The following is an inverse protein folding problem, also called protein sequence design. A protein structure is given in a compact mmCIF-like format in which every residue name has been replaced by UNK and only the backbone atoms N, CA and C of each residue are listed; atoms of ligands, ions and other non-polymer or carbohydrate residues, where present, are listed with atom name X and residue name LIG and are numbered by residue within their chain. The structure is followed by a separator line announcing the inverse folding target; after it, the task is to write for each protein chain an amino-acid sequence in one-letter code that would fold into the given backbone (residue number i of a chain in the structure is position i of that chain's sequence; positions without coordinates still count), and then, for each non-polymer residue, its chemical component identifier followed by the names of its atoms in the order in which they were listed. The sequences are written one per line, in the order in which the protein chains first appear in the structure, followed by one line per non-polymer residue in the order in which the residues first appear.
data_IF_144456178003
#
_entry.id   IF_144456178003
#
_cell.length_a   1.000
_cell.length_b   1.000
_cell.length_c   1.000
_cell.angle_alpha   90.00
_cell.angle_beta   90.00
_cell.angle_gamma   90.00
#
_symmetry.space_group_name_H-M   'P 1'
#
loop_
_entity.id
_entity.type
_entity.pdbx_description
1 polymer ?
#
# COMPACT_ATOMS: atom_id res chain seq x y z
N UNK A 1 18.83 -1.96 -17.87
CA UNK A 1 19.00 -2.72 -16.77
C UNK A 1 18.91 -1.89 -15.22
N UNK A 2 18.17 -1.75 -14.71
CA UNK A 2 17.91 -1.17 -13.86
C UNK A 2 18.79 -1.81 -11.90
N UNK A 3 19.49 -1.27 -11.78
CA UNK A 3 20.11 -1.54 -10.46
C UNK A 3 19.20 -0.97 -9.38
N UNK A 4 18.76 -2.39 -8.68
CA UNK A 4 18.15 -1.92 -7.19
C UNK A 4 18.56 -2.58 -6.15
N UNK A 5 18.31 -1.73 -4.90
CA UNK A 5 19.06 -2.48 -3.76
C UNK A 5 17.18 -2.68 -2.86
N UNK A 6 17.36 -3.67 -1.85
CA UNK A 6 16.18 -3.80 -1.11
C UNK A 6 16.22 -4.18 0.01
N UNK A 7 15.85 -2.95 1.43
CA UNK A 7 16.01 -3.02 2.32
C UNK A 7 14.72 -3.69 3.20
N UNK A 8 15.21 -4.32 4.55
CA UNK A 8 14.17 -5.17 5.09
C UNK A 8 13.89 -6.74 4.15
N UNK A 9 14.69 -7.49 3.85
CA UNK A 9 14.80 -8.71 3.18
C UNK A 9 14.27 -9.35 3.66
N UNK A 10 14.83 -9.59 5.17
CA UNK A 10 14.38 -10.78 5.68
C UNK A 10 12.83 -10.61 6.56
N UNK A 11 12.06 -9.66 5.68
CA UNK A 11 10.62 -9.41 6.03
C UNK A 11 9.69 -10.19 5.20
N UNK A 12 8.42 -10.50 5.13
CA UNK A 12 7.87 -11.09 4.21
C UNK A 12 7.34 -10.51 2.95
N UNK A 13 7.39 -8.60 2.80
CA UNK A 13 7.54 -8.30 1.86
C UNK A 13 8.86 -8.04 0.95
N UNK A 14 9.85 -8.02 1.84
CA UNK A 14 11.11 -7.51 1.53
C UNK A 14 11.56 -9.26 0.57
N UNK A 15 10.98 -10.06 1.32
CA UNK A 15 11.41 -11.29 0.53
C UNK A 15 10.53 -11.55 -1.32
N UNK A 16 9.53 -10.90 -1.11
CA UNK A 16 8.61 -11.02 -2.08
C UNK A 16 9.04 -10.49 -3.38
N UNK A 17 9.31 -9.13 -2.76
CA UNK A 17 10.27 -8.21 -4.13
C UNK A 17 11.52 -8.84 -4.52
N UNK A 18 12.39 -9.24 -3.36
CA UNK A 18 13.56 -9.68 -4.05
C UNK A 18 12.89 -10.97 -4.96
N UNK A 19 12.60 -12.30 -4.80
CA UNK A 19 12.09 -13.06 -5.84
C UNK A 19 11.87 -12.23 -6.86
N UNK A 20 10.73 -11.68 -7.02
CA UNK A 20 9.78 -10.56 -7.93
C UNK A 20 11.19 -10.05 -8.57
N UNK A 21 11.74 -9.38 -8.33
CA UNK A 21 13.36 -8.90 -9.10
C UNK A 21 13.86 -9.99 -9.59
N UNK A 22 14.15 -11.17 -9.14
CA UNK A 22 14.90 -12.14 -10.22
C UNK A 22 14.50 -12.70 -10.84
N UNK A 23 13.08 -12.63 -11.32
CA UNK A 23 12.35 -13.09 -12.39
C UNK A 23 12.34 -12.09 -13.69
N UNK A 24 12.59 -10.60 -13.26
CA UNK A 24 12.74 -9.41 -14.17
C UNK A 24 13.99 -9.22 -14.71
N UNK A 25 13.86 -9.37 -16.54
CA UNK A 25 15.33 -9.24 -17.55
C UNK A 25 15.50 -7.54 -17.31
N UNK A 26 14.99 -6.85 -16.84
CA UNK A 26 15.04 -5.16 -17.29
C UNK A 26 15.78 -4.56 -15.93
N UNK A 27 15.32 -5.30 -14.65
CA UNK A 27 15.84 -5.16 -13.21
C UNK A 27 16.80 -6.14 -12.65
N UNK A 28 17.68 -4.95 -11.88
CA UNK A 28 18.68 -6.30 -11.32
C UNK A 28 18.95 -5.99 -9.91
N UNK A 29 18.91 -6.79 -9.04
CA UNK A 29 18.89 -6.84 -7.64
C UNK A 29 20.11 -6.49 -7.29
N UNK A 30 20.86 -5.44 -6.85
CA UNK A 30 22.65 -5.39 -6.95
C UNK A 30 22.71 -5.45 -5.35
N UNK A 31 22.50 -5.27 -4.39
CA UNK A 31 22.25 -5.44 -2.91
C UNK A 31 20.77 -5.62 -1.65
N UNK A 32 21.04 -6.60 -1.13
CA UNK A 32 20.07 -6.78 -0.13
C UNK A 32 20.25 -6.53 1.50
N UNK A 33 19.23 -5.54 2.29
CA UNK A 33 19.70 -5.05 3.71
C UNK A 33 19.16 -5.95 4.45
N UNK A 34 19.81 -6.55 5.42
CA UNK A 34 19.01 -7.27 6.76
C UNK A 34 19.80 -7.34 7.99
N UNK A 35 19.34 -6.51 8.85
CA UNK A 35 20.22 -6.19 9.84
C UNK A 35 20.75 -7.46 11.28
N UNK A 36 19.51 -8.09 10.69
CA UNK A 36 19.30 -9.47 11.64
C UNK A 36 20.43 -10.71 10.65
N UNK A 37 20.09 -10.63 9.62
CA UNK A 37 20.75 -11.85 8.81
C UNK A 37 21.81 -11.63 7.70
N UNK A 38 22.70 -10.20 8.30
CA UNK A 38 24.10 -10.12 7.59
C UNK A 38 25.06 -11.11 7.37
N UNK A 39 25.97 -11.00 6.10
CA UNK A 39 26.65 -11.73 6.09
C UNK A 39 26.19 -12.91 5.77
N UNK A 40 24.69 -13.63 5.77
CA UNK A 40 24.37 -14.61 4.98
C UNK A 40 23.87 -14.46 3.48
N UNK A 41 23.55 -15.39 2.85
CA UNK A 41 23.19 -15.47 1.29
C UNK A 41 22.04 -15.20 1.28
N UNK A 42 21.78 -14.43 0.22
CA UNK A 42 20.40 -14.09 0.38
C UNK A 42 19.31 -14.84 -0.16
N UNK A 43 19.49 -15.66 -0.92
CA UNK A 43 18.58 -17.45 -1.31
C UNK A 43 18.12 -17.89 -0.28
N UNK A 44 19.53 -18.23 0.56
CA UNK A 44 18.70 -18.77 2.02
C UNK A 44 18.22 -17.81 3.22
N UNK A 45 17.97 -16.16 3.00
CA UNK A 45 16.95 -15.69 3.77
C UNK A 45 15.50 -16.26 3.06
N UNK A 46 15.58 -16.16 1.37
CA UNK A 46 14.23 -15.54 0.65
C UNK A 46 13.57 -17.24 0.37
N UNK A 47 14.14 -17.78 0.20
CA UNK A 47 14.18 -19.28 -0.35
C UNK A 47 14.60 -19.86 -1.54
N UNK A 48 15.41 -18.67 -2.31
CA UNK A 48 15.82 -18.92 -3.69
C UNK A 48 17.25 -18.71 -3.91
N UNK A 49 18.06 -19.73 -4.76
CA UNK A 49 19.06 -20.25 -5.01
C UNK A 49 19.95 -19.51 -5.90
N UNK A 50 18.95 -18.53 -6.78
CA UNK A 50 19.29 -18.02 -7.95
C UNK A 50 20.00 -16.26 -7.46
N UNK A 51 19.71 -16.14 -6.04
CA UNK A 51 20.22 -14.33 -5.67
C UNK A 51 21.18 -14.40 -5.72
N UNK A 52 22.30 -15.55 -5.26
CA UNK A 52 23.66 -14.86 -5.58
C UNK A 52 24.28 -13.59 -4.79
N UNK A 53 23.40 -12.93 -3.56
CA UNK A 53 24.19 -11.70 -3.27
C UNK A 53 24.12 -12.37 -1.80
N UNK A 54 25.31 -11.65 -0.86
CA UNK A 54 25.12 -11.60 0.42
C UNK A 54 24.75 -10.10 1.41
N UNK A 55 23.95 -10.90 1.89
CA UNK A 55 22.94 -9.69 2.65
C UNK A 55 23.96 -8.79 3.28
N UNK A 56 23.54 -7.48 3.49
CA UNK A 56 24.88 -6.57 4.06
C UNK A 56 23.72 -5.82 5.41
N UNK A 57 24.46 -4.93 6.51
CA UNK A 57 23.90 -4.93 7.27
C UNK A 57 22.58 -3.67 7.39
N UNK A 58 23.73 -2.46 6.70
CA UNK A 58 23.30 -0.98 6.25
C UNK A 58 23.36 -0.94 4.78
N UNK A 59 22.35 0.40 4.52
CA UNK A 59 22.00 0.60 3.75
C UNK A 59 23.53 1.31 2.85
N UNK A 60 24.51 1.84 4.05
CA UNK A 60 25.36 2.18 3.49
C UNK A 60 26.54 1.12 2.75
N UNK A 61 26.44 0.08 3.31
CA UNK A 61 27.51 -0.98 2.55
C UNK A 61 26.67 -1.10 1.18
N UNK A 62 24.94 -1.33 1.29
CA UNK A 62 24.62 -1.60 0.01
C UNK A 62 25.06 -0.76 -1.07
N UNK A 63 25.10 0.75 -0.85
CA UNK A 63 25.17 1.80 -1.95
C UNK A 63 26.68 1.57 -2.71
N UNK A 64 27.73 0.51 -1.73
CA UNK A 64 28.45 0.41 -2.65
C UNK A 64 28.79 -0.44 -3.84
N UNK A 65 27.35 -0.94 -4.18
CA UNK A 65 27.16 -1.30 -5.25
C UNK A 65 26.44 -0.66 -6.55
N UNK A 66 26.52 0.65 -6.04
CA UNK A 66 25.99 1.90 -6.75
C UNK A 66 24.34 1.57 -7.63
N UNK A 67 23.62 1.46 -6.82
CA UNK A 67 22.38 1.36 -7.01
C UNK A 67 21.78 2.11 -7.96
N UNK A 68 20.73 2.14 -8.26
CA UNK A 68 20.16 3.49 -9.14
C UNK A 68 18.50 3.62 -8.17
N UNK A 69 17.64 2.80 -7.79
CA UNK A 69 16.81 2.52 -6.89
C UNK A 69 17.23 2.01 -5.41
N UNK A 70 16.52 2.54 -4.63
CA UNK A 70 16.00 1.60 -3.32
C UNK A 70 14.37 1.70 -3.39
N UNK A 71 14.34 0.21 -2.36
CA UNK A 71 13.08 -0.72 -2.06
C UNK A 71 12.99 -0.57 -0.61
N UNK A 72 12.21 0.28 -0.51
CA UNK A 72 12.17 0.48 1.33
C UNK A 72 10.96 -0.45 1.87
N UNK A 73 10.77 -2.05 2.42
CA UNK A 73 10.18 -2.27 3.53
C UNK A 73 10.59 -2.72 4.65
N UNK A 74 11.27 -1.78 5.51
CA UNK A 74 11.70 -1.95 6.80
C UNK A 74 10.66 -1.38 7.94
N UNK A 75 11.23 -1.18 8.92
CA UNK A 75 10.32 -0.43 9.88
C UNK A 75 10.33 0.95 9.82
N UNK A 76 8.86 1.86 10.46
CA UNK A 76 9.06 3.64 10.59
C UNK A 76 10.01 3.94 11.59
N UNK A 77 10.93 3.54 12.48
CA UNK A 77 11.54 3.93 13.27
C UNK A 77 13.14 4.27 12.49
N UNK A 78 13.17 3.57 11.08
CA UNK A 78 14.34 3.40 10.83
C UNK A 78 14.44 4.03 9.26
N UNK A 79 12.97 3.62 7.99
CA UNK A 79 12.71 3.64 6.56
C UNK A 79 12.78 5.40 6.65
N UNK A 80 13.06 6.20 7.34
CA UNK A 80 13.16 7.52 7.19
C UNK A 80 14.46 7.85 7.22
N UNK A 81 15.44 7.43 7.64
CA UNK A 81 16.97 7.89 7.67
C UNK A 81 17.46 6.99 6.76
N UNK A 82 17.05 5.94 6.19
CA UNK A 82 17.39 5.15 4.97
C UNK A 82 17.31 5.46 3.75
N UNK A 83 16.06 6.30 3.76
CA UNK A 83 15.43 7.00 2.39
C UNK A 83 16.26 8.34 2.55
N UNK A 84 16.75 9.00 3.34
CA UNK A 84 17.29 10.51 3.53
C UNK A 84 18.38 10.12 3.21
N UNK A 85 19.54 9.21 3.48
CA UNK A 85 20.75 8.85 3.38
C UNK A 85 20.79 8.22 1.62
N UNK A 86 19.88 7.50 0.96
CA UNK A 86 19.92 6.87 -0.09
C UNK A 86 19.50 8.57 -1.18
N UNK A 87 18.34 8.81 -0.98
CA UNK A 87 18.39 10.37 -1.52
C UNK A 87 19.62 11.28 -1.67
N UNK A 88 20.03 11.16 -0.34
CA UNK A 88 21.73 12.64 -0.33
C UNK A 88 22.61 11.19 -1.28
N UNK A 89 22.57 10.32 -1.74
CA UNK A 89 23.35 9.92 -2.68
C UNK A 89 22.80 9.07 -4.17
N UNK A 90 21.88 10.15 -4.65
CA UNK A 90 21.48 10.66 -6.03
C UNK A 90 20.13 9.56 -6.13
N UNK A 91 20.37 8.26 -5.43
CA UNK A 91 18.75 7.36 -5.44
C UNK A 91 17.95 7.51 -5.17
N UNK A 92 17.09 7.21 -5.98
CA UNK A 92 15.48 6.83 -6.52
C UNK A 92 15.17 6.30 -5.23
N UNK A 93 13.51 6.42 -4.68
CA UNK A 93 12.98 5.35 -3.38
C UNK A 93 11.45 5.34 -4.09
N UNK A 94 11.59 3.62 -4.07
CA UNK A 94 9.80 3.32 -3.81
C UNK A 94 9.62 2.84 -2.07
N UNK A 95 9.00 3.32 -1.49
CA UNK A 95 8.54 3.28 -0.03
C UNK A 95 7.45 2.44 0.29
N UNK A 96 7.51 1.46 0.91
CA UNK A 96 6.54 0.58 1.30
C UNK A 96 6.23 0.46 2.65
N UNK A 97 7.33 1.44 3.40
CA UNK A 97 6.72 1.32 4.90
C UNK A 97 5.89 2.04 5.49
N UNK A 98 5.17 1.58 6.06
CA UNK A 98 3.69 2.26 6.80
C UNK A 98 4.19 2.65 8.07
N UNK A 99 3.38 3.35 8.55
CA UNK A 99 3.57 4.52 9.25
C UNK A 99 4.67 5.43 9.86
N UNK A 100 5.03 5.87 9.13
CA UNK A 100 5.98 7.22 8.84
C UNK A 100 5.22 8.35 9.23
N UNK A 101 5.33 9.15 9.84
CA UNK A 101 4.58 10.07 10.64
C UNK A 101 4.98 11.40 9.73
N UNK A 102 3.91 12.12 9.51
CA UNK A 102 3.63 13.17 8.32
C UNK A 102 4.98 14.06 8.38
N UNK A 103 5.46 14.39 9.81
CA UNK A 103 6.92 15.20 9.91
C UNK A 103 7.95 14.37 9.22
N UNK A 104 7.99 13.57 9.15
CA UNK A 104 9.03 12.57 8.69
C UNK A 104 8.78 12.24 7.05
N UNK A 105 7.59 12.52 6.76
CA UNK A 105 7.36 12.32 5.12
C UNK A 105 7.57 13.90 4.89
N UNK A 106 7.32 14.75 4.98
CA UNK A 106 7.70 15.96 4.79
C UNK A 106 9.29 16.69 4.50
N UNK A 107 9.86 16.17 5.33
CA UNK A 107 11.24 15.65 5.72
C UNK A 107 11.73 14.85 3.73
N UNK A 108 11.67 13.84 3.97
CA UNK A 108 11.48 12.86 2.76
C UNK A 108 11.21 13.97 1.54
N UNK A 109 10.73 14.17 1.93
CA UNK A 109 9.50 15.21 0.52
C UNK A 109 10.80 16.02 -0.27
N UNK A 110 11.01 17.07 0.84
CA UNK A 110 12.03 18.15 0.76
C UNK A 110 13.50 17.78 0.24
N UNK A 111 13.76 17.20 1.17
CA UNK A 111 15.12 16.37 0.62
C UNK A 111 15.07 16.04 -0.86
N UNK A 112 13.65 15.15 -1.41
CA UNK A 112 13.61 14.04 -2.38
C UNK A 112 13.46 15.59 -3.34
N UNK A 113 13.02 16.60 -3.35
CA UNK A 113 12.91 18.16 -3.92
C UNK A 113 14.48 18.97 -4.02
N UNK A 114 15.06 18.86 -3.19
CA UNK A 114 16.47 19.75 -3.00
C UNK A 114 17.76 18.48 -4.21
N UNK A 115 17.48 17.49 -3.78
CA UNK A 115 18.23 16.57 -4.78
C UNK A 115 17.76 16.35 -6.04
N UNK A 116 16.75 16.47 -6.44
CA UNK A 116 15.51 16.14 -7.47
C UNK A 116 15.92 14.45 -7.80
N UNK A 117 15.62 13.95 -7.04
CA UNK A 117 15.08 12.58 -6.68
C UNK A 117 13.82 11.91 -7.08
N UNK A 118 13.79 10.68 -7.49
CA UNK A 118 12.20 10.37 -7.74
C UNK A 118 11.81 9.70 -6.48
N UNK A 119 10.76 9.81 -5.97
CA UNK A 119 10.11 8.65 -4.76
C UNK A 119 8.62 8.85 -5.22
N UNK A 120 8.50 7.69 -4.99
CA UNK A 120 7.07 6.96 -4.80
C UNK A 120 7.12 6.43 -3.50
N UNK A 121 5.57 6.56 -2.61
CA UNK A 121 4.92 6.47 -1.45
C UNK A 121 3.95 6.10 -1.63
N UNK A 122 3.30 4.73 -1.52
CA UNK A 122 2.12 4.63 -1.47
C UNK A 122 1.36 3.98 -0.72
N UNK A 123 -0.07 3.85 -0.46
CA UNK A 123 -0.43 3.51 0.65
C UNK A 123 -0.64 1.84 0.59
N UNK A 124 -0.64 1.70 -0.70
CA UNK A 124 -1.00 0.06 -1.11
C UNK A 124 -0.51 0.51 -2.56
N UNK A 125 0.60 -0.60 -2.99
CA UNK A 125 0.79 -1.29 -4.14
C UNK A 125 0.41 -2.06 -5.24
N UNK A 126 -0.79 -2.42 -4.87
CA UNK A 126 -1.78 -3.15 -5.32
C UNK A 126 -2.24 -2.44 -6.57
N UNK A 127 -1.64 -3.09 -7.83
CA UNK A 127 -2.61 -2.09 -9.11
C UNK A 127 -3.66 -2.26 -9.21
N UNK A 128 -4.51 -3.31 -8.91
CA UNK A 128 -6.27 -3.57 -8.80
C UNK A 128 -6.28 -2.54 -7.67
N UNK A 129 -5.84 -2.02 -6.60
CA UNK A 129 -6.49 -1.57 -5.59
C UNK A 129 -6.51 0.45 -6.38
N UNK A 130 -5.01 0.56 -6.85
CA UNK A 130 -4.93 1.70 -7.53
C UNK A 130 -5.65 2.18 -8.66
N UNK A 131 -6.43 1.00 -9.44
CA UNK A 131 -7.08 1.36 -10.26
C UNK A 131 -7.99 1.75 -9.69
N UNK A 132 -8.96 0.53 -8.58
CA UNK A 132 -10.19 1.14 -8.22
C UNK A 132 -10.68 2.56 -7.55
N UNK A 133 -9.57 3.06 -6.77
CA UNK A 133 -9.49 4.48 -6.15
C UNK A 133 -9.56 5.15 -7.60
N UNK A 134 -9.05 5.22 -8.56
CA UNK A 134 -9.22 5.85 -9.85
C UNK A 134 -10.16 5.64 -10.26
N UNK A 135 -11.08 4.48 -10.44
CA UNK A 135 -12.14 4.51 -11.03
C UNK A 135 -13.17 4.90 -10.48
N UNK A 136 -13.52 4.67 -8.74
CA UNK A 136 -14.36 5.53 -7.93
C UNK A 136 -14.15 6.84 -7.63
N UNK A 137 -12.85 7.27 -8.18
CA UNK A 137 -12.80 8.61 -7.84
C UNK A 137 -13.55 9.39 -9.22
N UNK A 138 -13.56 8.77 -10.55
CA UNK A 138 -14.10 8.92 -11.69
C UNK A 138 -15.63 8.29 -11.61
N UNK A 139 -16.21 7.31 -10.79
CA UNK A 139 -17.67 7.21 -11.22
C UNK A 139 -18.31 7.68 -9.92
N UNK A 140 -17.59 8.47 -9.12
CA UNK A 140 -18.64 9.48 -7.98
C UNK A 140 -19.32 10.19 -8.32
N UNK A 141 -18.47 11.69 -8.90
CA UNK A 141 -19.62 12.84 -9.25
C UNK A 141 -21.01 12.47 -10.19
N UNK A 142 -20.74 11.07 -10.73
CA UNK A 142 -21.70 10.86 -11.78
C UNK A 142 -23.42 9.77 -11.06
N UNK A 143 -22.94 9.85 -9.73
CA UNK A 143 -24.03 8.95 -9.56
C UNK A 143 -24.47 9.94 -8.06
N UNK A 144 -25.61 9.18 -7.54
CA UNK A 144 -26.28 10.21 -6.18
C UNK A 144 -25.98 9.58 -5.16
N UNK A 145 -25.88 7.94 -4.95
CA UNK A 145 -25.50 7.32 -3.94
C UNK A 145 -24.36 6.15 -3.74
N UNK A 146 -23.59 5.82 -2.84
CA UNK A 146 -22.90 4.59 -2.86
C UNK A 146 -22.52 3.68 -1.87
N UNK A 147 -22.39 2.65 -1.61
CA UNK A 147 -21.95 1.96 -0.45
C UNK A 147 -21.03 1.20 -0.62
N UNK A 148 -20.21 0.62 0.35
CA UNK A 148 -18.95 -0.19 0.32
C UNK A 148 -19.24 -1.59 1.17
N UNK A 149 -18.33 -2.86 0.68
CA UNK A 149 -18.88 -3.92 1.08
C UNK A 149 -17.15 -4.53 1.21
N UNK A 150 -17.00 -4.61 2.11
CA UNK A 150 -15.69 -5.07 2.49
C UNK A 150 -15.39 -6.75 2.99
N UNK A 151 -14.73 -7.33 2.61
CA UNK A 151 -14.72 -8.95 2.71
C UNK A 151 -13.76 -9.52 3.07
N UNK A 152 -13.04 -9.90 4.63
CA UNK A 152 -11.60 -10.47 5.04
C UNK A 152 -12.03 -11.42 5.49
N UNK A 153 -10.66 -12.58 5.59
CA UNK A 153 -10.52 -13.79 6.73
C UNK A 153 -10.91 -13.30 7.98
N UNK A 154 -11.54 -14.27 8.58
CA UNK A 154 -11.72 -14.50 9.64
C UNK A 154 -10.77 -13.59 11.23
N UNK A 155 -9.58 -13.83 10.46
CA UNK A 155 -8.54 -13.28 11.65
C UNK A 155 -8.12 -12.06 11.96
N UNK A 156 -8.83 -10.93 10.84
CA UNK A 156 -9.04 -9.37 10.76
C UNK A 156 -9.14 -8.85 12.02
N UNK A 157 -8.36 -8.10 12.92
CA UNK A 157 -8.58 -7.59 14.29
C UNK A 157 -9.72 -6.09 13.81
N UNK A 158 -9.48 -5.16 12.46
CA UNK A 158 -10.30 -4.01 12.49
C UNK A 158 -11.33 -4.25 11.84
N UNK A 159 -12.33 -3.59 12.26
CA UNK A 159 -13.16 -3.41 10.67
C UNK A 159 -13.89 -1.91 11.26
N UNK A 160 -14.44 -1.51 10.36
CA UNK A 160 -13.57 -1.87 8.49
C UNK A 160 -11.93 -1.42 8.48
N UNK A 161 -11.77 -2.40 7.28
CA UNK A 161 -10.68 -2.02 6.78
C UNK A 161 -10.40 -0.78 6.21
N UNK A 162 -8.93 -0.37 6.57
CA UNK A 162 -7.83 0.64 6.00
C UNK A 162 -8.18 1.34 4.99
N UNK A 163 -8.69 0.46 3.83
CA UNK A 163 -8.78 0.52 2.35
C UNK A 163 -10.01 0.94 2.72
N UNK A 164 -11.13 0.47 3.00
CA UNK A 164 -12.70 0.81 3.06
C UNK A 164 -12.94 2.71 3.69
N UNK A 165 -12.07 2.44 4.59
CA UNK A 165 -11.70 3.98 5.15
C UNK A 165 -11.25 5.44 4.30
N UNK A 166 -10.16 4.85 3.50
CA UNK A 166 -9.94 5.63 2.64
C UNK A 166 -10.46 5.86 1.01
N UNK A 167 -11.49 4.85 0.85
CA UNK A 167 -12.15 4.54 -0.15
C UNK A 167 -13.59 5.68 0.40
N UNK A 168 -13.85 5.56 0.89
CA UNK A 168 -14.79 6.56 1.95
C UNK A 168 -14.84 8.19 1.94
N UNK A 169 -13.46 8.25 2.19
CA UNK A 169 -12.81 9.46 2.59
C UNK A 169 -12.72 10.01 0.90
N UNK A 170 -11.92 9.55 0.54
CA UNK A 170 -11.84 9.91 -0.98
C UNK A 170 -13.71 10.34 -1.64
N UNK A 171 -14.30 9.36 -1.35
CA UNK A 171 -15.77 9.85 -1.96
C UNK A 171 -16.38 10.74 -1.12
N UNK A 172 -16.39 10.85 -0.01
CA UNK A 172 -16.59 12.30 0.89
C UNK A 172 -16.02 13.07 0.11
N UNK A 173 -14.66 13.22 0.04
CA UNK A 173 -13.78 14.65 -0.24
C UNK A 173 -14.74 15.03 -2.20
N UNK A 174 -15.21 14.48 -2.52
CA UNK A 174 -15.81 14.39 -3.86
C UNK A 174 -17.22 15.15 -3.42
N UNK A 175 -18.32 14.56 -2.49
CA UNK A 175 -19.65 14.82 -2.43
C UNK A 175 -19.57 15.76 -1.63
N UNK A 176 -19.44 17.34 -2.02
CA UNK A 176 -19.35 18.25 -1.07
C UNK A 176 -20.71 18.55 0.40
N UNK A 177 -21.98 18.24 -0.06
CA UNK A 177 -22.67 18.00 0.74
C UNK A 177 -23.93 16.68 0.66
N UNK A 178 -23.88 15.91 1.34
CA UNK A 178 -24.90 14.75 1.01
C UNK A 178 -25.68 14.86 2.31
N UNK A 179 -27.32 14.29 2.51
CA UNK A 179 -27.82 14.44 3.34
C UNK A 179 -28.20 12.66 3.17
N UNK A 180 -27.46 11.82 3.41
CA UNK A 180 -27.52 10.44 3.60
C UNK A 180 -29.06 9.91 3.85
N UNK A 181 -29.33 9.96 5.10
CA UNK A 181 -30.66 8.97 5.76
C UNK A 181 -31.88 9.89 4.94
N UNK A 182 -32.34 8.85 4.64
CA UNK A 182 -34.22 9.67 4.21
C UNK A 182 -34.61 10.08 5.67
N UNK A 183 -34.84 11.46 5.74
CA UNK A 183 -36.06 11.91 6.84
C UNK A 183 -37.18 10.10 7.30
N UNK A 184 -36.70 9.38 8.08
CA UNK A 184 -37.60 8.81 9.01
C UNK A 184 -36.70 7.21 8.72
N UNK A 185 -35.87 6.74 7.95
CA UNK A 185 -35.35 5.96 7.51
C UNK A 185 -34.97 5.03 9.19
N UNK A 186 -35.45 3.75 9.71
CA UNK A 186 -35.75 3.22 10.89
C UNK A 186 -34.40 1.81 10.55
N UNK A 187 -33.48 1.01 11.61
CA UNK A 187 -33.12 0.26 12.03
C UNK A 187 -34.07 -0.48 12.56
N UNK A 188 -34.41 -2.28 11.71
CA UNK A 188 -35.42 -3.09 12.58
C UNK A 188 -34.69 -3.53 13.69
N UNK A 189 -33.09 -4.05 13.50
CA UNK A 189 -32.02 -4.44 14.04
C UNK A 189 -30.90 -3.57 14.06
N UNK A 190 -30.10 -3.42 15.02
CA UNK A 190 -28.95 -2.25 15.35
C UNK A 190 -27.70 -2.71 14.33
N UNK A 191 -27.07 -1.77 13.38
CA UNK A 191 -26.56 -2.46 13.02
C UNK A 191 -26.52 -2.77 11.40
N UNK A 192 -28.05 -3.28 10.91
CA UNK A 192 -28.45 -3.74 9.84
C UNK A 192 -28.47 -2.69 8.48
N UNK A 193 -27.44 -1.65 8.74
CA UNK A 193 -27.19 -0.69 7.66
C UNK A 193 -25.58 -0.47 7.62
N UNK A 194 -24.98 -0.93 8.25
CA UNK A 194 -23.36 -0.90 8.81
C UNK A 194 -23.27 -0.18 9.10
N UNK A 195 -21.52 0.64 9.61
CA UNK A 195 -21.36 1.54 9.72
C UNK A 195 -21.48 2.61 9.15
N UNK A 196 -21.30 3.66 9.72
CA UNK A 196 -21.85 5.40 8.76
C UNK A 196 -20.36 5.71 9.07
N UNK A 197 -19.45 5.76 7.92
CA UNK A 197 -17.98 6.31 8.03
C UNK A 197 -17.94 7.66 7.00
N UNK A 198 -17.35 8.70 7.43
CA UNK A 198 -17.53 9.76 6.36
C UNK A 198 -18.67 10.06 5.24
N UNK A 199 -19.82 9.93 6.47
CA UNK A 199 -21.07 9.82 5.48
C UNK A 199 -21.26 8.59 4.56
N UNK A 200 -20.73 7.78 4.72
CA UNK A 200 -20.46 6.45 4.19
C UNK A 200 -21.25 5.33 4.39
N UNK A 201 -21.89 4.59 3.91
CA UNK A 201 -22.16 3.13 5.02
C UNK A 201 -21.32 1.73 4.31
N UNK A 202 -21.01 1.25 5.36
CA UNK A 202 -19.45 0.30 5.14
C UNK A 202 -20.12 -0.78 5.52
N UNK A 203 -20.38 -1.63 4.91
CA UNK A 203 -20.32 -3.33 5.85
C UNK A 203 -18.77 -4.38 5.62
N UNK A 204 -18.72 -4.61 6.89
CA UNK A 204 -17.43 -5.56 6.87
C UNK A 204 -18.05 -6.99 7.09
N UNK A 205 -17.36 -7.91 6.36
CA UNK A 205 -17.99 -9.90 6.00
C UNK A 205 -16.28 -10.40 7.14
N UNK A 206 -16.35 -11.15 7.75
CA UNK A 206 -15.04 -11.70 8.09
C UNK A 206 -15.44 -13.29 8.19
N UNK A 207 -15.17 -13.98 7.30
CA UNK A 207 -15.20 -15.23 7.38
C UNK A 207 -13.96 -16.03 6.61
N UNK A 208 -13.77 -17.25 7.20
CA UNK A 208 -12.68 -18.15 6.87
C UNK A 208 -12.74 -18.21 5.11
N UNK A 209 -11.81 -18.30 4.80
CA UNK A 209 -11.50 -18.72 3.01
C UNK A 209 -11.45 -17.20 2.11
N UNK A 210 -11.89 -16.37 2.78
CA UNK A 210 -11.69 -15.00 2.39
C UNK A 210 -9.77 -14.61 2.35
N UNK A 211 -9.84 -13.87 1.50
CA UNK A 211 -8.40 -12.93 1.85
C UNK A 211 -8.65 -11.35 2.14
N UNK A 212 -9.05 -10.53 0.70
CA UNK A 212 -9.22 -9.20 1.05
C UNK A 212 -9.89 -9.45 -0.45
N UNK A 213 -11.08 -8.45 -0.22
CA UNK A 213 -12.27 -7.94 -1.27
C UNK A 213 -12.66 -6.50 -0.74
N UNK A 214 -12.93 -5.82 -1.80
CA UNK A 214 -13.83 -5.05 -1.78
C UNK A 214 -14.43 -4.50 -2.98
N UNK A 215 -16.02 -3.92 -2.42
CA UNK A 215 -16.76 -4.09 -3.72
C UNK A 215 -17.70 -2.38 -3.20
N UNK A 216 -17.90 -1.36 -4.61
CA UNK A 216 -18.28 0.28 -4.07
C UNK A 216 -19.17 0.19 -5.10
N UNK A 217 -20.47 -0.17 -4.62
CA UNK A 217 -21.78 -0.49 -5.25
C UNK A 217 -22.55 1.72 -5.11
N UNK A 218 -22.35 2.32 -6.45
CA UNK A 218 -23.05 3.04 -6.87
C UNK A 218 -24.35 3.19 -7.31
N UNK A 219 -25.45 4.23 -6.75
CA UNK A 219 -26.52 4.11 -7.22
C UNK A 219 -27.25 5.25 -7.82
N UNK A 220 -27.80 5.79 -9.10
CA UNK A 220 -28.90 6.37 -9.39
C UNK A 220 -29.51 6.23 -9.45
N UNK A 221 -30.93 7.33 -10.29
CA UNK A 221 -32.12 6.82 -10.64
C UNK A 221 -32.15 5.55 -11.92
N UNK A 222 -32.79 4.42 -11.68
CA UNK A 222 -32.36 3.77 -13.27
C UNK A 222 -31.42 3.15 -13.37
N UNK A 223 -30.37 3.01 -12.34
CA UNK A 223 -29.02 1.97 -12.64
C UNK A 223 -28.37 2.42 -11.59
N UNK A 224 -27.56 1.03 -11.42
CA UNK A 224 -26.31 1.02 -10.59
C UNK A 224 -24.81 0.62 -11.32
N UNK A 225 -23.67 1.34 -10.69
CA UNK A 225 -22.81 0.49 -10.94
C UNK A 225 -21.65 -0.04 -10.04
N UNK A 226 -21.61 -1.06 -9.78
CA UNK A 226 -20.29 -2.30 -9.27
C UNK A 226 -18.99 -1.57 -9.46
N UNK A 227 -17.95 -1.50 -8.79
CA UNK A 227 -16.91 -1.52 -8.62
C UNK A 227 -16.36 -2.70 -7.58
N UNK A 228 -15.56 -3.95 -8.31
CA UNK A 228 -14.87 -4.60 -7.32
C UNK A 228 -13.61 -5.19 -7.82
N UNK A 229 -12.78 -5.31 -6.63
CA UNK A 229 -11.94 -5.54 -6.21
C UNK A 229 -11.24 -7.30 -5.49
N UNK A 230 -10.74 -8.39 -6.14
CA UNK A 230 -10.45 -9.06 -5.20
C UNK A 230 -9.29 -9.53 -5.20
N UNK A 231 -8.54 -10.28 -4.23
CA UNK A 231 -7.71 -10.63 -3.67
C UNK A 231 -7.34 -12.17 -3.55
N UNK A 232 -6.29 -12.84 -4.43
CA UNK A 232 -6.65 -14.61 -3.89
C UNK A 232 -4.98 -14.56 -3.32
#
# INVERSE_FOLDING_TARGET
MIKVVVTGVSGKMGSTICRGILLEEDIKLVAAVSKSKSGIELGKIIGDPNAGIIAVKTIKEALKSNPEVLIDFTHASVAPDNIIFALENGIHAVIGTTGIDEQKIAKIKKKAEEVKANVIMAPNYAIGAAMMMNFVKKAAPNFQDCEIIELHHDKKADAPSGTALATADLIKSIYKSRKRLKDGEKEKTEGARGCLASNIHIHSIRLPGLMAHQEVIFGTTGQTLTIILDFF
#
